data_IF_363602837974
#
_entry.id   IF_363602837974
#
_cell.length_a   1.000
_cell.length_b   1.000
_cell.length_c   1.000
_cell.angle_alpha   90.00
_cell.angle_beta   90.00
_cell.angle_gamma   90.00
#
_symmetry.space_group_name_H-M   'P 1'
#
loop_
_entity.id
_entity.type
_entity.pdbx_description
1 polymer ?
#
# COMPACT_ATOMS: atom_id res chain seq x y z
N UNK A 1 5.19 29.85 -4.93
CA UNK A 1 4.12 30.54 -4.37
C UNK A 1 3.43 31.41 -3.58
N UNK A 2 2.21 32.22 -3.71
CA UNK A 2 2.09 33.52 -3.75
C UNK A 2 1.81 33.36 -1.75
N UNK A 3 1.74 34.34 -1.25
CA UNK A 3 1.65 34.21 0.59
C UNK A 3 0.08 34.39 0.73
N UNK A 4 -0.73 34.98 -0.24
CA UNK A 4 -1.38 35.84 -0.58
C UNK A 4 -2.72 34.57 -0.77
N UNK A 5 -2.32 32.87 -1.61
CA UNK A 5 -2.97 32.10 -1.41
C UNK A 5 -2.86 31.56 -0.07
N UNK A 6 -2.46 31.16 0.48
CA UNK A 6 -1.83 30.98 2.17
C UNK A 6 -3.13 31.34 3.22
N UNK A 7 -3.24 32.80 2.46
CA UNK A 7 -4.41 33.42 3.80
C UNK A 7 -5.79 33.09 3.49
N UNK A 8 -5.97 32.83 2.19
CA UNK A 8 -7.47 32.34 1.68
C UNK A 8 -7.63 31.18 1.74
N UNK A 9 -6.57 29.89 1.94
CA UNK A 9 -7.17 28.59 2.29
C UNK A 9 -7.02 28.74 3.88
N UNK A 10 -7.97 28.89 4.50
CA UNK A 10 -8.05 28.36 5.94
C UNK A 10 -7.82 27.40 6.34
N UNK A 11 -8.65 26.97 7.95
CA UNK A 11 -8.34 26.19 8.42
C UNK A 11 -9.28 24.92 7.47
N UNK A 12 -8.95 24.08 6.51
CA UNK A 12 -9.23 22.92 6.19
C UNK A 12 -9.69 21.53 7.26
N UNK A 13 -10.74 20.53 6.63
CA UNK A 13 -10.45 19.42 7.17
C UNK A 13 -10.00 18.13 6.89
N UNK A 14 -9.10 17.71 7.27
CA UNK A 14 -8.32 16.35 6.96
C UNK A 14 -9.58 15.49 6.18
N UNK A 15 -9.28 14.79 5.35
CA UNK A 15 -10.74 14.39 4.42
C UNK A 15 -10.78 13.10 5.14
N UNK A 16 -9.46 12.67 5.95
CA UNK A 16 -9.40 10.96 6.87
C UNK A 16 -9.93 11.35 8.28
N UNK A 17 -9.24 12.09 9.06
CA UNK A 17 -9.38 12.12 10.56
C UNK A 17 -10.21 13.36 10.41
N UNK A 18 -10.74 14.37 9.84
CA UNK A 18 -11.66 15.24 9.84
C UNK A 18 -10.92 16.25 11.05
N UNK A 19 -9.77 15.82 11.46
CA UNK A 19 -9.01 17.05 12.24
C UNK A 19 -9.04 18.15 11.54
N UNK A 20 -9.29 19.54 11.84
CA UNK A 20 -9.05 21.18 11.22
C UNK A 20 -7.34 20.91 11.07
N UNK A 21 -7.15 21.92 9.59
CA UNK A 21 -5.55 21.54 9.66
C UNK A 21 -5.72 22.77 8.72
N UNK A 22 -4.10 23.84 9.11
CA UNK A 22 -3.97 24.64 8.38
C UNK A 22 -3.66 23.85 6.41
N UNK A 23 -3.93 24.62 5.29
CA UNK A 23 -4.02 23.89 4.20
C UNK A 23 -2.55 23.89 3.87
N UNK A 24 -1.70 24.20 4.24
CA UNK A 24 -0.47 24.02 3.62
C UNK A 24 0.69 23.00 4.31
N UNK A 25 -0.62 22.47 5.10
CA UNK A 25 -0.03 20.60 6.41
C UNK A 25 -0.60 19.35 5.71
N UNK A 26 -1.64 19.82 4.54
CA UNK A 26 -2.35 19.29 4.05
C UNK A 26 -1.61 18.68 2.70
N UNK A 27 -1.74 17.41 2.20
CA UNK A 27 -1.10 17.10 1.12
C UNK A 27 -2.25 16.85 -0.19
N UNK A 28 -1.79 17.24 -1.49
CA UNK A 28 -2.99 17.00 -2.72
C UNK A 28 -4.17 16.25 -2.30
N UNK A 29 -4.22 15.52 -1.48
CA UNK A 29 -5.24 14.16 -1.04
C UNK A 29 -6.35 14.85 0.18
N UNK A 30 -5.72 15.92 0.86
CA UNK A 30 -6.14 16.69 2.00
C UNK A 30 -5.98 15.85 3.18
N UNK A 31 -5.21 15.00 3.03
CA UNK A 31 -4.74 14.65 4.31
C UNK A 31 -3.21 15.07 4.79
N UNK A 32 -3.46 14.91 6.44
CA UNK A 32 -2.14 15.47 7.23
C UNK A 32 -1.42 14.48 7.07
N UNK A 33 -0.08 14.83 7.53
CA UNK A 33 1.45 13.68 7.23
C UNK A 33 1.05 12.74 8.27
N UNK A 34 0.28 12.54 9.74
CA UNK A 34 0.03 11.64 10.20
C UNK A 34 -0.70 10.54 9.38
N UNK A 35 -1.88 10.76 8.64
CA UNK A 35 -2.57 9.96 8.14
C UNK A 35 -1.93 9.50 6.96
N UNK A 36 -0.99 10.23 5.94
CA UNK A 36 -0.43 9.64 5.25
C UNK A 36 0.51 8.70 5.39
N UNK A 37 1.13 9.10 6.53
CA UNK A 37 2.55 7.87 7.49
C UNK A 37 1.79 6.70 7.41
N UNK A 38 0.16 6.33 8.46
CA UNK A 38 -0.63 5.73 8.88
C UNK A 38 -0.90 4.32 7.80
N UNK A 39 -1.32 5.34 6.69
CA UNK A 39 -1.64 4.53 5.03
C UNK A 39 -0.67 3.87 4.51
N UNK A 40 0.65 4.88 4.87
CA UNK A 40 1.80 3.84 4.02
C UNK A 40 2.26 2.65 5.03
N UNK A 41 2.24 2.75 6.74
CA UNK A 41 1.94 1.12 7.44
C UNK A 41 1.18 0.43 7.07
N UNK A 42 -0.23 1.14 6.66
CA UNK A 42 -1.41 -0.06 6.36
C UNK A 42 -0.96 -1.32 4.88
N UNK A 43 -0.43 0.06 4.31
CA UNK A 43 0.04 -0.34 2.55
C UNK A 43 0.64 -1.80 2.98
N UNK A 44 1.67 -1.28 3.54
CA UNK A 44 3.46 -2.32 3.46
C UNK A 44 2.75 -3.65 4.49
N UNK A 45 1.79 -3.75 5.68
CA UNK A 45 1.28 -4.31 5.93
C UNK A 45 0.72 -5.59 5.23
N UNK A 46 -0.18 -4.82 4.38
CA UNK A 46 -1.03 -5.71 3.66
C UNK A 46 -0.36 -6.47 2.52
N UNK A 47 0.73 -5.29 1.84
CA UNK A 47 1.37 -5.79 0.76
C UNK A 47 2.15 -6.97 1.43
N UNK A 48 2.79 -7.00 2.66
CA UNK A 48 3.91 -8.33 3.45
C UNK A 48 2.46 -9.36 3.09
N UNK A 49 1.71 -9.18 3.89
CA UNK A 49 0.46 -10.46 4.10
C UNK A 49 -0.45 -10.89 2.93
N UNK A 50 -0.35 -10.48 2.04
CA UNK A 50 -0.91 -10.63 0.54
C UNK A 50 0.64 -11.47 -0.33
N UNK A 51 1.15 -10.79 -0.25
CA UNK A 51 2.58 -11.35 -1.05
C UNK A 51 3.05 -12.98 -0.28
N UNK A 52 2.93 -13.11 0.50
CA UNK A 52 2.79 -14.17 2.02
C UNK A 52 2.29 -15.23 1.49
N UNK A 53 0.90 -14.85 1.80
CA UNK A 53 0.06 -15.73 1.07
C UNK A 53 0.05 -16.53 0.20
N UNK A 54 0.18 -15.67 -0.81
CA UNK A 54 0.34 -15.76 -2.79
C UNK A 54 1.54 -16.72 -2.61
N UNK A 55 2.82 -16.29 -2.45
CA UNK A 55 4.00 -17.36 -2.18
C UNK A 55 3.75 -18.78 -1.56
N UNK A 56 3.10 -18.47 -0.26
CA UNK A 56 2.93 -19.73 0.43
C UNK A 56 1.90 -20.75 0.13
N UNK A 57 0.70 -19.97 -0.51
CA UNK A 57 -0.32 -20.91 -1.66
C UNK A 57 0.85 -21.64 -2.99
N UNK A 58 1.67 -20.93 -3.50
CA UNK A 58 2.30 -21.51 -4.72
C UNK A 58 3.38 -22.46 -4.16
N UNK A 59 4.40 -22.00 -3.12
CA UNK A 59 5.11 -22.66 -2.39
C UNK A 59 4.36 -24.74 -2.02
N UNK A 60 2.76 -24.54 -1.86
CA UNK A 60 2.23 -25.68 -1.06
C UNK A 60 2.02 -26.25 -2.16
N UNK A 61 1.43 -25.57 -3.07
CA UNK A 61 0.91 -26.35 -4.99
C UNK A 61 2.33 -27.09 -5.44
N UNK A 62 3.19 -25.89 -5.28
CA UNK A 62 4.65 -27.04 -5.79
C UNK A 62 5.28 -28.35 -5.29
N UNK A 63 4.80 -28.51 -4.23
CA UNK A 63 5.39 -29.41 -2.96
C UNK A 63 3.80 -30.23 -3.33
N UNK A 64 2.73 -30.05 -3.20
CA UNK A 64 1.86 -30.97 -3.22
C UNK A 64 0.99 -31.59 -4.70
N UNK A 65 1.14 -30.60 -6.13
CA UNK A 65 0.63 -31.15 -7.14
C UNK A 65 1.63 -31.10 -8.01
N UNK A 66 2.63 -30.67 -8.10
CA UNK A 66 4.13 -30.75 -9.44
C UNK A 66 5.03 -31.33 -8.38
N UNK A 67 5.32 -31.53 -7.61
CA UNK A 67 6.72 -33.08 -6.87
C UNK A 67 7.81 -32.55 -7.58
N UNK A 68 8.57 -31.01 -7.15
CA UNK A 68 9.57 -30.87 -7.87
C UNK A 68 10.98 -31.60 -7.93
N UNK A 69 11.29 -31.84 -8.92
CA UNK A 69 12.75 -32.58 -8.98
C UNK A 69 14.25 -32.26 -8.72
N UNK A 70 15.19 -32.44 -7.81
CA UNK A 70 16.38 -32.14 -7.33
C UNK A 70 16.98 -31.12 -8.51
N UNK A 71 16.52 -31.19 -9.28
CA UNK A 71 17.39 -30.95 -10.24
C UNK A 71 17.23 -29.26 -10.56
N UNK A 72 16.01 -28.81 -9.90
CA UNK A 72 15.86 -27.09 -10.82
C UNK A 72 15.33 -26.38 -9.33
N UNK A 73 15.77 -26.71 -8.10
CA UNK A 73 15.52 -26.27 -6.74
C UNK A 73 15.55 -25.38 -7.15
N UNK A 74 16.84 -24.46 -7.44
CA UNK A 74 16.74 -22.47 -7.84
C UNK A 74 15.82 -21.96 -8.64
N UNK A 75 15.14 -22.67 -9.28
CA UNK A 75 13.93 -22.25 -10.33
C UNK A 75 12.70 -21.75 -9.07
N UNK A 76 12.45 -23.17 -9.06
CA UNK A 76 11.54 -22.92 -8.00
C UNK A 76 11.67 -22.02 -6.81
N UNK A 77 12.80 -22.06 -5.88
CA UNK A 77 13.13 -20.75 -5.17
C UNK A 77 12.33 -19.25 -5.72
N UNK A 78 13.09 -19.53 -6.73
CA UNK A 78 13.41 -18.00 -7.57
C UNK A 78 11.63 -18.06 -7.88
N UNK A 79 11.06 -18.77 -8.27
CA UNK A 79 9.36 -18.42 -9.00
C UNK A 79 8.60 -18.10 -7.68
N UNK A 80 8.89 -18.67 -6.29
CA UNK A 80 8.42 -18.26 -4.96
C UNK A 80 8.65 -16.67 -4.69
N UNK A 81 10.15 -16.36 -4.92
CA UNK A 81 10.46 -15.27 -4.21
C UNK A 81 9.50 -13.91 -4.92
N UNK A 82 10.15 -14.34 -6.45
CA UNK A 82 8.90 -13.51 -7.86
C UNK A 82 7.71 -13.75 -7.32
N UNK A 83 7.06 -14.43 -6.81
CA UNK A 83 5.34 -14.37 -6.49
C UNK A 83 5.22 -13.25 -5.69
N UNK A 84 5.89 -13.69 -4.19
CA UNK A 84 6.01 -12.34 -2.96
C UNK A 84 6.41 -11.18 -3.38
N UNK A 85 7.09 -10.80 -4.20
CA UNK A 85 7.52 -9.65 -4.69
C UNK A 85 6.63 -8.81 -5.33
N UNK A 86 6.33 -9.70 -6.67
CA UNK A 86 5.00 -9.07 -7.23
C UNK A 86 3.91 -8.85 -6.73
N UNK A 87 3.65 -10.15 -5.71
CA UNK A 87 2.47 -9.62 -4.78
C UNK A 87 1.91 -8.72 -3.77
N UNK A 88 3.31 -8.66 -3.16
CA UNK A 88 3.47 -7.47 -1.97
C UNK A 88 3.89 -6.06 -2.56
N UNK A 89 4.33 -5.70 -4.15
CA UNK A 89 4.36 -4.29 -4.67
C UNK A 89 2.78 -4.31 -4.98
N UNK A 90 2.47 -5.08 -5.97
CA UNK A 90 0.82 -4.43 -6.29
C UNK A 90 -0.02 -4.23 -5.63
N UNK A 91 0.01 -5.19 -4.04
CA UNK A 91 -1.28 -5.43 -2.94
C UNK A 91 -1.22 -3.76 -2.64
N UNK A 92 -0.01 -3.19 -2.04
CA UNK A 92 0.55 -2.08 -1.55
C UNK A 92 0.05 -0.53 -2.25
N UNK A 93 0.13 -0.69 -3.91
CA UNK A 93 -0.58 0.13 -4.67
C UNK A 93 -2.02 0.18 -4.32
N UNK A 94 -2.65 -1.22 -4.65
CA UNK A 94 -4.29 -1.15 -4.30
C UNK A 94 -4.61 -0.53 -3.31
N UNK A 95 -4.23 -1.24 -2.27
CA UNK A 95 -4.47 -0.36 -0.86
C UNK A 95 -4.10 0.72 -0.52
N UNK A 96 -3.39 1.53 -1.50
CA UNK A 96 -3.27 3.10 -0.98
C UNK A 96 -4.51 3.26 -1.98
N UNK A 97 -4.63 2.76 -2.95
CA UNK A 97 -5.83 3.25 -4.06
C UNK A 97 -7.17 2.91 -3.38
N UNK A 98 -6.89 2.09 -3.01
CA UNK A 98 -8.36 2.10 -2.02
C UNK A 98 -9.03 2.99 -0.94
N UNK A 99 -7.64 3.61 0.23
CA UNK A 99 -7.60 4.24 1.04
C UNK A 99 -7.86 5.92 0.38
N UNK A 100 -7.30 5.93 -0.79
CA UNK A 100 -7.80 7.18 -1.29
C UNK A 100 -8.84 7.09 -1.74
N UNK A 101 -9.48 6.26 -2.56
CA UNK A 101 -11.44 6.58 -3.39
C UNK A 101 -12.09 6.57 -1.64
N UNK A 102 -11.94 5.84 -1.19
CA UNK A 102 -12.84 5.81 0.40
C UNK A 102 -12.69 7.45 1.16
N UNK A 103 -11.60 8.05 1.42
CA UNK A 103 -11.76 9.24 2.02
C UNK A 103 -11.72 10.50 0.80
N UNK A 104 -12.33 10.32 -0.06
CA UNK A 104 -12.31 11.41 -1.09
C UNK A 104 -13.61 12.20 -0.25
N UNK A 105 -13.36 13.67 -0.08
CA UNK A 105 -13.70 14.75 0.07
C UNK A 105 -15.42 14.95 -0.91
N UNK A 106 -16.55 14.59 -0.83
CA UNK A 106 -17.66 14.85 -1.61
C UNK A 106 -17.69 16.26 -1.72
#
# INVERSE_FOLDING_TARGET
MSDQARRRLGDLYCARCQETRSAPELDRNLWCEFCVSEARRVASRVGHTAGALMALGLAAWIWLVQQPSDLVIGGWVATVVAAFWFGSRVSREISFGVQRFKHRPR
#
